data_IF_064036598304
#
_entry.id   IF_064036598304
#
_cell.length_a   1.000
_cell.length_b   1.000
_cell.length_c   1.000
_cell.angle_alpha   90.00
_cell.angle_beta   90.00
_cell.angle_gamma   90.00
#
_symmetry.space_group_name_H-M   'P 1'
#
loop_
_entity.id
_entity.type
_entity.pdbx_description
1 polymer ?
#
# COMPACT_ATOMS: atom_id res chain seq x y z
N UNK A 1 7.04 10.80 4.26
CA UNK A 1 7.77 11.42 3.33
C UNK A 1 6.33 12.30 2.53
N UNK A 2 5.83 12.68 1.99
CA UNK A 2 4.54 13.15 1.14
C UNK A 2 4.26 12.40 -0.23
N UNK A 3 3.36 12.23 -1.12
CA UNK A 3 3.24 11.63 -2.15
C UNK A 3 3.47 12.39 -2.98
N UNK A 4 4.20 12.17 -4.52
CA UNK A 4 4.91 12.72 -5.51
C UNK A 4 3.62 13.74 -5.88
N UNK A 5 2.43 13.34 -5.81
CA UNK A 5 1.45 13.58 -6.77
C UNK A 5 0.69 14.89 -5.50
N UNK A 6 1.22 15.12 -4.50
CA UNK A 6 0.83 15.73 -3.01
C UNK A 6 2.03 17.03 -2.62
N UNK A 7 3.24 16.98 -3.86
CA UNK A 7 4.20 17.66 -3.75
C UNK A 7 4.53 19.25 -4.83
N UNK A 8 3.46 18.77 -5.68
CA UNK A 8 3.41 19.75 -6.61
C UNK A 8 3.46 21.29 -6.43
N UNK A 9 4.79 21.88 -6.27
CA UNK A 9 4.68 22.89 -6.41
C UNK A 9 3.86 23.76 -7.29
N UNK A 10 3.00 23.95 -7.83
CA UNK A 10 2.25 24.61 -8.72
C UNK A 10 0.98 24.70 -9.08
N UNK A 11 0.26 24.10 -7.74
CA UNK A 11 -1.74 24.19 -7.94
C UNK A 11 -2.41 23.19 -8.84
N UNK A 12 -2.26 21.79 -8.76
CA UNK A 12 -3.18 21.04 -9.32
C UNK A 12 -4.13 20.66 -7.84
N UNK A 13 -5.69 21.68 -8.26
CA UNK A 13 -6.51 21.82 -7.85
C UNK A 13 -7.55 20.81 -7.21
N UNK A 14 -6.76 19.48 -8.19
CA UNK A 14 -7.85 18.18 -8.40
C UNK A 14 -6.40 17.30 -8.30
N UNK A 15 -6.19 16.20 -7.50
CA UNK A 15 -5.32 15.07 -7.61
C UNK A 15 -6.14 13.83 -7.54
N UNK A 16 -5.50 12.25 -8.18
CA UNK A 16 -6.67 11.31 -8.06
C UNK A 16 -7.06 10.90 -6.47
N UNK A 17 -6.05 11.42 -5.37
CA UNK A 17 -6.53 11.11 -4.24
C UNK A 17 -7.69 12.08 -3.84
N UNK A 18 -7.75 13.08 -4.16
CA UNK A 18 -8.58 14.07 -3.36
C UNK A 18 -10.13 13.48 -4.13
N UNK A 19 -9.93 13.34 -5.23
CA UNK A 19 -11.16 12.43 -6.17
C UNK A 19 -11.81 11.16 -5.09
N UNK A 20 -10.87 9.94 -5.20
CA UNK A 20 -11.17 9.01 -4.25
C UNK A 20 -11.57 9.43 -3.36
N UNK A 21 -11.00 10.24 -2.89
CA UNK A 21 -11.26 10.52 -0.96
C UNK A 21 -13.04 11.04 -1.25
N UNK A 22 -12.99 12.18 -2.19
CA UNK A 22 -14.29 13.18 -2.32
C UNK A 22 -15.76 11.74 -2.44
N UNK A 23 -15.22 10.34 -3.63
CA UNK A 23 -16.00 9.42 -4.17
C UNK A 23 -16.14 8.92 -2.62
N UNK A 24 -15.39 8.15 -1.67
CA UNK A 24 -15.63 6.95 -0.87
C UNK A 24 -16.18 7.88 0.38
N UNK A 25 -15.93 9.42 0.25
CA UNK A 25 -16.72 9.97 1.60
C UNK A 25 -18.40 10.01 1.52
N UNK A 26 -18.80 10.54 -0.26
CA UNK A 26 -20.04 10.66 -0.50
C UNK A 26 -20.76 9.84 -0.77
N UNK A 27 -20.05 8.74 -1.22
CA UNK A 27 -21.23 7.29 -2.07
C UNK A 27 -20.81 5.99 -1.70
N UNK A 28 -20.06 5.85 -0.08
CA UNK A 28 -19.95 4.84 0.64
C UNK A 28 -20.39 4.67 1.76
N UNK A 29 -21.96 4.93 2.00
CA UNK A 29 -22.25 4.67 3.65
C UNK A 29 -21.56 4.25 4.74
N UNK A 30 -20.88 4.85 5.86
CA UNK A 30 -20.40 4.53 6.77
C UNK A 30 -18.64 3.72 6.17
N UNK A 31 -17.91 3.45 5.05
CA UNK A 31 -16.55 3.87 5.53
C UNK A 31 -16.14 5.53 5.94
N UNK A 32 -14.90 4.83 6.33
CA UNK A 32 -13.90 5.78 6.84
C UNK A 32 -12.18 5.34 6.40
N UNK A 33 -11.30 6.95 6.16
CA UNK A 33 -10.28 6.32 5.83
C UNK A 33 -9.72 5.74 7.32
N UNK A 34 -8.88 5.02 7.06
CA UNK A 34 -8.23 4.28 7.69
C UNK A 34 -6.76 4.15 7.85
N UNK A 35 -6.73 3.75 6.81
CA UNK A 35 -4.47 3.51 6.74
C UNK A 35 -4.65 4.88 5.19
N UNK A 36 -3.10 5.92 5.20
CA UNK A 36 -3.04 6.07 4.09
C UNK A 36 -1.14 6.00 4.20
N UNK A 37 -1.13 5.81 3.23
CA UNK A 37 0.93 5.98 3.38
C UNK A 37 1.43 5.43 1.69
N UNK A 38 2.48 6.28 1.76
CA UNK A 38 2.99 6.26 0.26
C UNK A 38 4.22 5.68 0.16
N UNK A 39 5.43 5.30 -1.09
CA UNK A 39 6.82 5.10 -1.15
C UNK A 39 6.67 6.21 -2.75
N UNK A 40 7.47 7.35 -2.36
CA UNK A 40 7.57 8.02 -3.75
C UNK A 40 6.19 8.12 -4.69
N UNK A 41 6.10 7.75 -5.23
CA UNK A 41 4.83 7.41 -6.50
C UNK A 41 3.93 6.73 -6.29
N UNK A 42 4.46 5.90 -5.12
CA UNK A 42 3.18 4.57 -5.19
C UNK A 42 2.58 4.85 -3.74
N UNK A 43 1.48 4.52 -3.96
CA UNK A 43 0.51 4.63 -3.09
C UNK A 43 -0.46 3.62 -2.62
N UNK A 44 -1.11 3.34 -1.22
CA UNK A 44 -1.36 2.66 -0.91
C UNK A 44 -2.99 3.05 0.24
N UNK A 45 -3.92 3.55 0.15
CA UNK A 45 -4.99 3.95 0.95
C UNK A 45 -6.42 2.75 1.34
N UNK A 46 -6.34 2.52 2.46
CA UNK A 46 -7.23 1.43 2.98
C UNK A 46 -8.53 2.60 3.72
N UNK A 47 -9.89 2.00 2.98
CA UNK A 47 -10.67 2.99 3.30
C UNK A 47 -11.52 1.45 4.64
N UNK A 48 -12.29 1.74 5.65
CA UNK A 48 -13.10 0.48 6.06
C UNK A 48 -14.38 1.03 6.74
N UNK A 49 -15.19 -0.23 7.42
CA UNK A 49 -16.41 0.58 7.78
C UNK A 49 -16.36 1.08 9.19
N UNK A 50 -16.68 2.12 9.51
CA UNK A 50 -16.96 3.02 11.05
C UNK A 50 -17.29 2.14 11.91
N UNK A 51 -18.55 0.55 11.68
CA UNK A 51 -18.71 -0.31 12.25
C UNK A 51 -17.36 -1.20 12.97
N UNK A 52 -16.60 -1.49 11.88
CA UNK A 52 -15.26 -2.45 12.26
C UNK A 52 -13.72 -1.71 13.16
N UNK A 53 -13.92 -0.39 12.52
CA UNK A 53 -12.83 0.28 13.60
C UNK A 53 -12.65 -0.37 14.96
N UNK A 54 -13.14 -0.11 15.97
CA UNK A 54 -13.07 -1.27 17.36
C UNK A 54 -12.48 -2.71 16.94
N UNK A 55 -12.64 -3.44 16.49
CA UNK A 55 -12.04 -4.47 16.08
C UNK A 55 -10.49 -4.20 15.31
N UNK A 56 -10.27 -3.01 15.38
CA UNK A 56 -8.40 -3.12 14.28
C UNK A 56 -7.48 -2.73 16.14
N UNK A 57 -6.85 -3.71 15.96
CA UNK A 57 -5.86 -3.91 17.15
C UNK A 57 -4.30 -3.01 16.91
N UNK A 58 -3.91 -3.01 15.75
CA UNK A 58 -2.59 -2.34 14.92
C UNK A 58 -2.93 -2.43 13.73
N UNK A 59 -2.03 -1.31 13.43
CA UNK A 59 -1.86 -1.12 11.68
C UNK A 59 0.05 -1.13 11.71
N UNK A 60 -0.19 -1.66 10.70
CA UNK A 60 1.65 -1.68 10.43
C UNK A 60 2.50 -1.83 8.93
N UNK A 61 3.54 -0.94 8.86
CA UNK A 61 3.87 -0.65 7.17
C UNK A 61 5.27 -1.19 6.90
N UNK A 62 5.65 -1.86 5.85
CA UNK A 62 6.99 -2.44 5.30
C UNK A 62 6.84 -1.43 3.91
N UNK A 63 8.57 -1.43 3.61
CA UNK A 63 8.63 -0.42 2.60
C UNK A 63 9.67 -1.58 2.09
N UNK A 64 9.79 -2.02 0.65
CA UNK A 64 11.09 -2.72 -0.03
C UNK A 64 11.06 -1.86 -1.28
N UNK A 65 12.29 -1.15 -1.43
CA UNK A 65 12.79 -0.03 -2.38
C UNK A 65 13.71 -0.96 -3.21
N UNK A 66 13.60 -0.63 -4.16
CA UNK A 66 14.37 -1.57 -5.27
C UNK A 66 15.81 -0.59 -6.17
N UNK A 67 15.16 0.72 -6.21
CA UNK A 67 16.16 1.83 -7.17
C UNK A 67 17.16 2.12 -6.25
N UNK A 68 18.51 2.13 -7.36
CA UNK A 68 19.92 2.92 -6.44
C UNK A 68 20.45 1.71 -4.90
N UNK A 69 19.96 0.85 -4.94
CA UNK A 69 20.37 -0.26 -3.99
C UNK A 69 19.22 0.33 -2.21
N UNK A 70 18.18 0.51 -3.01
CA UNK A 70 17.57 1.43 -1.95
C UNK A 70 17.15 2.59 -1.30
N UNK A 71 18.38 3.52 -1.95
CA UNK A 71 18.35 5.24 -1.82
C UNK A 71 16.94 5.36 -2.10
N UNK A 72 16.36 5.25 -3.28
CA UNK A 72 15.25 6.27 -3.49
C UNK A 72 13.82 4.89 -3.99
N UNK A 73 13.06 5.62 -3.65
CA UNK A 73 11.70 4.92 -3.74
C UNK A 73 10.89 5.23 -4.75
N UNK A 74 10.77 5.08 -5.76
CA UNK A 74 10.41 5.40 -7.20
C UNK A 74 9.88 3.61 -7.66
N UNK A 75 10.17 2.34 -6.58
CA UNK A 75 10.53 1.23 -7.53
C UNK A 75 10.25 0.61 -6.06
N UNK A 76 9.49 -0.29 -5.83
CA UNK A 76 9.44 -1.27 -4.63
C UNK A 76 7.96 -2.09 -4.22
N UNK A 77 7.64 -2.28 -3.36
CA UNK A 77 6.47 -2.52 -2.48
C UNK A 77 6.39 -1.57 -1.28
N UNK A 78 4.70 -1.69 -0.94
CA UNK A 78 4.55 -1.33 -0.01
C UNK A 78 3.20 -2.46 0.85
N UNK A 79 3.68 -2.72 1.86
CA UNK A 79 3.26 -3.61 3.03
C UNK A 79 2.48 -2.83 4.09
N UNK A 80 1.07 -2.79 4.05
CA UNK A 80 0.06 -2.92 4.80
C UNK A 80 -0.36 -3.89 6.00
N UNK A 81 0.12 -4.09 6.71
CA UNK A 81 -0.63 -4.97 8.00
C UNK A 81 -1.72 -4.59 9.19
N UNK A 82 -2.78 -5.12 9.04
CA UNK A 82 -4.24 -4.69 9.79
C UNK A 82 -4.07 -5.72 10.77
N UNK A 83 -3.84 -5.53 12.32
CA UNK A 83 -4.42 -6.79 13.01
C UNK A 83 -5.27 -6.62 13.77
N UNK A 84 -6.35 -7.72 13.83
CA UNK A 84 -7.48 -7.20 14.55
C UNK A 84 -7.66 -8.08 15.79
N UNK A 85 -8.42 -7.87 16.09
CA UNK A 85 -8.31 -8.55 18.16
C UNK A 85 -9.01 -9.59 17.98
N UNK A 86 -9.15 -10.66 17.12
CA UNK A 86 -9.58 -12.04 17.22
C UNK A 86 -8.15 -12.51 17.01
N UNK A 87 -7.18 -11.83 16.61
CA UNK A 87 -5.16 -12.43 16.60
C UNK A 87 -5.65 -13.35 14.98
N UNK A 88 -6.37 -12.05 13.89
CA UNK A 88 -6.18 -11.91 12.09
C UNK A 88 -5.96 -10.93 11.97
N UNK A 89 -4.69 -10.89 11.15
CA UNK A 89 -4.16 -9.85 10.33
C UNK A 89 -4.53 -10.41 9.25
N UNK A 90 -4.63 -9.35 8.78
CA UNK A 90 -4.94 -8.90 6.54
C UNK A 90 -3.73 -7.97 6.67
N UNK A 91 -3.06 -8.52 5.14
CA UNK A 91 -1.83 -8.37 4.97
C UNK A 91 -2.33 -7.81 3.29
N UNK A 92 -1.92 -6.01 2.96
CA UNK A 92 -2.42 -5.42 1.74
C UNK A 92 -0.66 -5.16 1.24
N UNK A 93 -0.45 -5.99 -0.06
CA UNK A 93 1.22 -5.47 -0.59
C UNK A 93 0.69 -4.99 -2.07
N UNK A 94 0.91 -3.71 -2.57
CA UNK A 94 1.22 -2.97 -3.60
C UNK A 94 2.70 -2.73 -4.14
N UNK A 95 2.88 -3.21 -5.24
CA UNK A 95 3.74 -3.24 -5.87
C UNK A 95 4.49 -2.93 -7.16
N UNK A 96 5.07 -1.90 -7.56
CA UNK A 96 5.78 -1.40 -8.55
C UNK A 96 6.92 -1.60 -8.93
N UNK A 97 6.91 -2.41 -9.95
CA UNK A 97 8.10 -2.74 -10.61
C UNK A 97 8.63 -2.29 -11.40
N UNK A 98 10.24 -2.51 -11.75
CA UNK A 98 10.68 -1.93 -13.02
C UNK A 98 9.71 -2.37 -13.97
N UNK A 99 9.55 -1.51 -15.43
CA UNK A 99 8.40 -1.56 -16.41
C UNK A 99 9.03 -2.05 -17.67
N UNK A 100 10.53 -2.29 -17.68
CA UNK A 100 11.27 -2.15 -19.19
C UNK A 100 10.95 -4.12 -19.68
N UNK A 101 10.23 -4.14 -20.66
CA UNK A 101 10.29 -5.33 -21.17
C UNK A 101 10.98 -6.88 -20.93
N UNK A 102 12.53 -6.43 -21.26
CA UNK A 102 13.50 -7.16 -21.15
C UNK A 102 13.88 -7.34 -19.65
N UNK A 103 13.54 -6.54 -18.84
CA UNK A 103 13.87 -7.06 -17.78
C UNK A 103 13.24 -7.75 -16.58
N UNK A 104 12.60 -8.77 -17.48
CA UNK A 104 12.03 -10.24 -16.51
C UNK A 104 12.24 -10.61 -15.33
N UNK A 105 13.59 -11.04 -15.94
CA UNK A 105 14.24 -11.64 -14.31
C UNK A 105 14.41 -10.68 -13.07
N UNK A 106 14.74 -9.32 -13.29
CA UNK A 106 14.84 -8.83 -12.04
C UNK A 106 13.35 -8.20 -11.84
N UNK A 107 12.34 -8.23 -12.64
CA UNK A 107 10.84 -8.22 -11.66
C UNK A 107 10.63 -9.29 -10.96
N UNK A 108 11.07 -10.61 -11.84
CA UNK A 108 11.28 -12.01 -10.40
C UNK A 108 11.69 -11.65 -9.00
N UNK A 109 13.02 -10.92 -9.47
CA UNK A 109 14.09 -10.61 -8.26
C UNK A 109 13.83 -9.85 -7.06
N UNK A 110 12.72 -8.28 -7.81
CA UNK A 110 12.40 -7.67 -7.30
C UNK A 110 10.80 -8.30 -5.94
N UNK A 111 10.12 -9.19 -6.58
CA UNK A 111 9.48 -10.13 -6.19
C UNK A 111 9.33 -10.70 -5.29
N UNK A 112 10.49 -11.47 -5.25
CA UNK A 112 11.46 -12.24 -4.03
C UNK A 112 11.80 -11.61 -3.38
N UNK A 113 13.04 -10.22 -3.53
CA UNK A 113 13.03 -9.59 -2.32
C UNK A 113 12.15 -8.46 -2.08
N UNK A 114 11.16 -8.50 -2.55
CA UNK A 114 10.08 -7.83 -1.97
C UNK A 114 9.05 -8.21 -0.76
N UNK A 115 9.24 -9.64 -0.62
CA UNK A 115 8.34 -10.67 0.27
C UNK A 115 8.31 -9.80 1.77
N UNK A 116 9.17 -9.16 1.44
CA UNK A 116 9.21 -8.30 3.32
C UNK A 116 7.99 -8.32 3.46
N UNK A 117 7.53 -7.08 2.77
CA UNK A 117 6.17 -6.52 2.89
C UNK A 117 5.29 -7.45 3.40
N UNK A 118 5.40 -8.72 3.02
CA UNK A 118 3.92 -9.62 2.88
C UNK A 118 4.00 -10.15 4.64
N UNK A 119 5.69 -9.65 5.91
CA UNK A 119 5.34 -9.79 6.89
C UNK A 119 4.99 -11.58 6.91
N UNK A 120 6.10 -12.27 6.57
CA UNK A 120 6.45 -13.48 6.54
C UNK A 120 6.56 -13.99 8.24
N UNK A 121 6.98 -13.63 8.79
CA UNK A 121 7.89 -14.42 10.33
C UNK A 121 6.44 -14.02 11.21
N UNK A 122 5.41 -13.23 10.28
CA UNK A 122 4.00 -13.20 11.48
C UNK A 122 3.24 -14.53 11.47
N UNK A 123 2.85 -15.39 12.03
CA UNK A 123 2.15 -16.28 12.15
C UNK A 123 0.55 -15.68 12.21
N UNK A 124 0.30 -14.73 12.37
CA UNK A 124 -1.25 -14.18 12.53
C UNK A 124 -1.40 -14.20 11.06
N UNK A 125 -0.64 -13.74 10.30
CA UNK A 125 -0.68 -13.42 8.37
C UNK A 125 -1.00 -15.06 7.99
N UNK A 126 -2.52 -15.19 8.29
CA UNK A 126 -2.91 -15.89 7.24
C UNK A 126 -3.15 -16.20 5.67
N UNK A 127 -3.93 -14.86 5.63
CA UNK A 127 -4.07 -14.53 3.89
C UNK A 127 -3.37 -13.07 3.56
N UNK A 128 -2.46 -13.22 2.60
CA UNK A 128 -2.09 -12.22 1.98
C UNK A 128 -2.89 -11.98 0.42
N UNK A 129 -3.92 -10.82 0.47
CA UNK A 129 -4.18 -10.76 -1.08
C UNK A 129 -3.29 -9.87 -1.51
N UNK A 130 -2.96 -10.66 -2.96
CA UNK A 130 -2.34 -10.05 -3.87
C UNK A 130 -3.31 -9.69 -5.35
N UNK A 131 -4.16 -8.62 -5.28
CA UNK A 131 -4.69 -8.41 -6.04
C UNK A 131 -3.99 -8.84 -7.56
N UNK A 132 -4.23 -9.99 -8.14
CA UNK A 132 -4.47 -10.16 -9.67
C UNK A 132 -4.84 -8.97 -10.45
N UNK A 133 -4.55 -7.91 -11.11
CA UNK A 133 -5.09 -7.18 -12.30
C UNK A 133 -4.26 -8.47 -13.40
N UNK A 134 -5.76 -8.56 -13.93
CA UNK A 134 -5.34 -8.75 -15.46
C UNK A 134 -5.49 -8.14 -16.79
#
# INVERSE_FOLDING_TARGET
>A
EVSHGETVVGGTVITWQRQMFEWMNTRSDGLVLLAKTYQMTNQVTVFVKRTLIPSIRRIEFRFSRNTMGGLTGHKGSIGVKISLQNHTSLVFVDSHFIHDVISYDKRIAQFHSNRICCFPEDEEVKYVHIPLEQ
#
